data_IF_375171598385
#
_entry.id   IF_375171598385
#
_cell.length_a   1.000
_cell.length_b   1.000
_cell.length_c   1.000
_cell.angle_alpha   90.00
_cell.angle_beta   90.00
_cell.angle_gamma   90.00
#
_symmetry.space_group_name_H-M   'P 1'
#
loop_
_entity.id
_entity.type
_entity.pdbx_description
1 polymer ?
#
# COMPACT_ATOMS: atom_id res chain seq x y z
N UNK A 1 12.56 1.87 19.88
CA UNK A 1 11.76 3.21 19.58
C UNK A 1 11.30 3.06 18.19
N UNK A 2 10.15 3.16 18.28
CA UNK A 2 9.22 3.18 17.16
C UNK A 2 9.68 4.12 16.20
N UNK A 3 10.05 4.01 15.15
CA UNK A 3 10.19 4.63 14.10
C UNK A 3 9.24 5.40 13.30
N UNK A 4 9.32 6.89 13.38
CA UNK A 4 7.78 7.69 13.20
C UNK A 4 8.33 8.13 11.60
N UNK A 5 7.97 7.86 10.47
CA UNK A 5 8.09 7.93 8.95
C UNK A 5 8.02 9.56 9.35
N UNK A 6 8.79 10.78 8.25
CA UNK A 6 8.87 11.78 7.93
C UNK A 6 8.54 12.16 5.96
N UNK A 7 7.95 11.22 5.38
CA UNK A 7 7.70 11.25 4.37
C UNK A 7 6.81 9.97 3.97
N UNK A 8 5.39 10.87 3.93
CA UNK A 8 3.96 10.02 2.96
C UNK A 8 3.99 9.81 1.40
N UNK A 9 4.30 8.74 0.57
CA UNK A 9 3.57 9.13 -0.37
C UNK A 9 2.16 8.73 -0.86
N UNK A 10 1.19 8.99 -1.58
CA UNK A 10 -0.29 9.17 -1.47
C UNK A 10 -0.51 9.05 -2.94
N UNK A 11 -1.98 8.24 -3.11
CA UNK A 11 -2.06 7.84 -4.44
C UNK A 11 -3.20 9.06 -4.86
N UNK A 12 -3.06 10.14 -4.43
CA UNK A 12 -4.17 11.30 -4.67
C UNK A 12 -3.85 11.40 -6.13
N UNK A 13 -4.72 11.94 -7.18
CA UNK A 13 -5.11 11.71 -8.78
C UNK A 13 -5.10 13.46 -9.18
N UNK A 14 -3.55 14.26 -8.60
CA UNK A 14 -3.12 15.98 -8.72
C UNK A 14 -2.28 15.83 -9.40
N UNK A 15 -1.54 14.73 -9.87
CA UNK A 15 -0.54 14.50 -11.73
C UNK A 15 -0.92 15.35 -12.82
N UNK A 16 -0.58 15.99 -13.50
CA UNK A 16 -0.47 16.12 -14.56
C UNK A 16 -0.19 15.36 -15.30
N UNK A 17 1.06 14.59 -15.77
CA UNK A 17 2.11 13.71 -16.45
C UNK A 17 2.24 12.79 -15.68
N UNK A 18 1.90 11.44 -16.21
CA UNK A 18 2.26 10.40 -15.94
C UNK A 18 3.55 9.89 -15.54
N UNK A 19 4.49 9.36 -14.88
CA UNK A 19 5.49 8.50 -14.88
C UNK A 19 6.23 7.96 -15.68
N UNK A 20 7.13 8.17 -16.42
CA UNK A 20 7.86 7.41 -17.68
C UNK A 20 7.58 5.75 -17.70
N UNK A 21 7.26 5.34 -16.22
CA UNK A 21 7.25 3.74 -15.78
C UNK A 21 5.58 3.22 -16.56
N UNK A 22 5.15 3.92 -15.96
CA UNK A 22 3.26 4.00 -16.40
C UNK A 22 3.12 4.03 -18.04
N UNK A 23 2.60 2.31 -18.25
CA UNK A 23 2.66 2.57 -19.96
C UNK A 23 1.07 2.96 -20.20
N UNK A 24 0.68 2.80 -19.08
CA UNK A 24 -1.07 2.90 -19.26
C UNK A 24 -1.55 4.47 -19.57
N UNK A 25 -3.30 5.00 -19.59
CA UNK A 25 -3.66 6.08 -19.18
C UNK A 25 -3.70 6.62 -17.75
N UNK A 26 -3.55 5.62 -17.27
CA UNK A 26 -3.95 6.04 -15.09
C UNK A 26 -2.42 5.34 -14.54
N UNK A 27 -2.59 5.55 -13.55
CA UNK A 27 -1.85 4.54 -12.68
C UNK A 27 -2.68 3.38 -12.07
N UNK A 28 -3.02 2.44 -12.40
CA UNK A 28 -4.09 1.74 -12.01
C UNK A 28 -3.49 0.30 -11.33
N UNK A 29 -4.23 -0.50 -10.65
CA UNK A 29 -3.75 -2.04 -10.80
C UNK A 29 -2.28 -2.68 -10.22
N UNK A 30 -1.60 -3.33 -11.44
CA UNK A 30 -0.09 -2.86 -11.70
C UNK A 30 1.02 -2.01 -11.07
N UNK A 31 0.48 -1.28 -11.59
CA UNK A 31 1.33 0.32 -12.10
C UNK A 31 1.06 0.55 -10.60
N UNK A 32 0.05 0.58 -9.87
CA UNK A 32 0.54 1.53 -7.88
C UNK A 32 1.14 0.40 -7.36
N UNK A 33 1.20 -0.81 -7.55
CA UNK A 33 2.04 -1.67 -6.73
C UNK A 33 3.88 -1.44 -6.82
N UNK A 34 3.64 -0.99 -8.43
CA UNK A 34 5.14 -0.44 -9.13
C UNK A 34 5.78 0.93 -7.97
N UNK A 35 4.32 1.62 -8.60
CA UNK A 35 4.53 3.34 -7.48
C UNK A 35 5.00 3.13 -6.42
N UNK A 36 4.44 2.30 -5.60
CA UNK A 36 4.58 2.03 -3.91
C UNK A 36 5.86 1.60 -4.02
N UNK A 37 6.41 0.74 -4.26
CA UNK A 37 7.66 0.34 -4.62
C UNK A 37 8.77 1.54 -4.58
N UNK A 38 8.28 2.02 -6.04
CA UNK A 38 8.92 3.34 -6.23
C UNK A 38 9.17 4.55 -5.08
N UNK A 39 8.31 4.52 -4.88
CA UNK A 39 8.10 5.49 -3.35
C UNK A 39 9.39 5.00 -2.37
N UNK A 40 9.31 3.74 -1.97
CA UNK A 40 9.93 3.07 -0.92
C UNK A 40 11.31 3.41 -1.44
N UNK A 41 11.78 2.40 -3.04
CA UNK A 41 12.81 2.16 -3.38
C UNK A 41 13.91 3.43 -3.85
N UNK A 42 13.22 4.36 -4.27
CA UNK A 42 13.78 5.08 -5.68
C UNK A 42 13.58 6.33 -4.76
N UNK A 43 12.41 6.83 -3.87
CA UNK A 43 12.54 8.23 -3.91
C UNK A 43 12.44 8.25 -2.06
N UNK A 44 13.18 6.90 -1.06
CA UNK A 44 12.98 7.02 -0.06
C UNK A 44 11.78 7.30 0.73
N UNK A 45 10.66 7.39 0.38
CA UNK A 45 9.30 7.53 1.32
C UNK A 45 9.71 6.50 2.59
N UNK A 46 8.93 6.92 3.32
CA UNK A 46 8.84 6.03 4.36
C UNK A 46 7.62 5.15 5.07
N UNK A 47 7.14 5.65 3.94
CA UNK A 47 5.40 5.38 3.93
C UNK A 47 4.57 5.98 2.86
N UNK A 48 3.99 4.72 2.76
CA UNK A 48 2.45 4.94 1.38
C UNK A 48 1.48 5.07 1.72
N UNK A 49 0.77 5.55 1.63
CA UNK A 49 -1.08 5.44 1.70
C UNK A 49 -1.39 4.79 0.79
N UNK A 50 -2.04 3.89 0.79
CA UNK A 50 -3.34 2.38 0.38
C UNK A 50 -4.43 3.17 0.12
N UNK A 51 -5.07 3.95 -0.61
CA UNK A 51 -6.57 4.36 -1.39
C UNK A 51 -7.50 3.50 -1.15
N UNK A 52 -8.14 2.59 0.03
CA UNK A 52 -9.45 2.14 -0.15
C UNK A 52 -10.43 3.03 -0.33
N UNK A 53 -10.68 4.35 -0.06
CA UNK A 53 -11.86 4.92 0.07
C UNK A 53 -12.52 5.57 -1.80
N UNK A 54 -11.54 6.10 -2.32
CA UNK A 54 -11.90 6.75 -3.62
C UNK A 54 -11.53 6.04 -5.14
N UNK A 55 -11.66 4.66 -4.23
CA UNK A 55 -11.46 3.80 -5.92
C UNK A 55 -11.25 2.27 -5.34
N UNK A 56 -11.66 1.85 -6.35
CA UNK A 56 -11.86 -0.16 -6.77
C UNK A 56 -9.93 -0.07 -6.49
N UNK A 57 -9.45 -0.63 -5.40
CA UNK A 57 -8.35 -1.12 -4.63
C UNK A 57 -7.93 -2.21 -4.91
N UNK A 58 -6.53 -2.58 -5.21
CA UNK A 58 -5.92 -4.04 -4.86
C UNK A 58 -5.80 -4.35 -3.50
N UNK A 59 -6.76 -5.53 -2.93
CA UNK A 59 -6.86 -5.60 -1.82
C UNK A 59 -5.47 -6.61 -0.99
N UNK A 60 -4.89 -6.98 -2.28
CA UNK A 60 -3.52 -7.59 -2.36
C UNK A 60 -2.15 -7.34 -2.51
N UNK A 61 -2.44 -5.84 -2.34
CA UNK A 61 -1.21 -5.09 -2.40
C UNK A 61 0.34 -5.57 -1.22
N UNK A 62 -0.25 -6.01 0.00
CA UNK A 62 1.00 -6.43 0.45
C UNK A 62 1.37 -8.08 -0.07
N UNK A 63 0.98 -8.54 -0.40
CA UNK A 63 1.04 -9.70 -0.77
C UNK A 63 1.88 -9.72 -1.99
N UNK A 64 1.49 -9.12 -3.11
CA UNK A 64 2.19 -8.44 -4.38
C UNK A 64 3.80 -7.77 -3.96
N UNK A 65 3.74 -6.56 -3.34
CA UNK A 65 4.84 -5.82 -3.00
C UNK A 65 5.73 -7.04 -2.03
N UNK A 66 5.33 -8.14 -1.47
CA UNK A 66 6.54 -8.69 -0.87
C UNK A 66 6.80 -9.99 -2.00
N UNK A 67 6.34 -10.32 -2.82
CA UNK A 67 6.67 -11.56 -3.61
C UNK A 67 7.00 -10.79 -4.94
N UNK A 68 6.73 -9.66 -5.11
CA UNK A 68 7.32 -9.03 -6.81
C UNK A 68 8.83 -8.25 -5.89
N UNK A 69 8.83 -7.69 -5.08
CA UNK A 69 10.28 -6.84 -4.83
C UNK A 69 10.88 -7.04 -3.37
N UNK A 70 10.88 -9.04 -3.08
CA UNK A 70 11.65 -9.61 -1.88
C UNK A 70 12.82 -9.10 -1.52
N UNK A 71 13.40 -8.77 -2.59
CA UNK A 71 15.06 -8.94 -2.25
C UNK A 71 15.13 -7.25 -1.38
N UNK A 72 14.23 -6.37 -1.53
CA UNK A 72 14.10 -5.12 -1.10
C UNK A 72 13.44 -5.02 0.05
N UNK A 73 12.40 -6.03 0.54
CA UNK A 73 11.58 -5.88 1.65
C UNK A 73 12.24 -6.89 3.08
N UNK A 74 12.85 -7.79 2.13
CA UNK A 74 13.77 -8.43 3.46
C UNK A 74 14.79 -7.62 4.33
N UNK A 75 15.62 -6.50 3.26
CA UNK A 75 16.27 -5.84 3.83
C UNK A 75 15.79 -4.08 4.43
N UNK A 76 14.05 -4.19 4.06
CA UNK A 76 13.25 -3.16 4.65
C UNK A 76 12.04 -3.45 5.01
N UNK A 77 12.28 -4.01 6.49
CA UNK A 77 10.72 -4.63 7.03
C UNK A 77 9.41 -3.28 6.83
N UNK A 78 8.50 -3.67 6.75
CA UNK A 78 7.16 -3.55 6.27
C UNK A 78 6.36 -3.66 7.41
N UNK A 79 6.36 -2.43 8.03
CA UNK A 79 5.57 -2.56 9.64
C UNK A 79 6.56 -2.31 10.50
N UNK A 80 8.30 -1.88 10.18
CA UNK A 80 9.13 -1.61 11.11
C UNK A 80 9.98 -0.60 10.23
N UNK A 81 10.75 -0.65 9.13
CA UNK A 81 11.93 0.41 8.56
C UNK A 81 11.22 1.17 7.53
N UNK A 82 9.63 0.53 6.68
CA UNK A 82 8.56 1.25 5.80
C UNK A 82 6.99 0.68 6.44
N UNK A 83 6.51 1.78 5.88
CA UNK A 83 5.20 1.24 6.68
C UNK A 83 3.71 1.22 5.35
N UNK A 84 3.23 0.83 5.28
CA UNK A 84 2.09 0.85 4.40
C UNK A 84 0.64 1.60 5.18
N UNK A 85 -0.13 2.21 4.91
CA UNK A 85 -0.84 3.02 5.92
C UNK A 85 -2.55 3.14 4.91
N UNK A 86 -3.32 2.61 5.56
CA UNK A 86 -4.64 2.47 4.79
C UNK A 86 -5.31 3.52 4.68
N UNK A 87 -6.01 4.31 3.77
CA UNK A 87 -7.22 5.32 4.02
C UNK A 87 -8.35 4.50 3.38
N UNK A 88 -9.31 4.41 4.54
CA UNK A 88 -10.38 3.16 4.52
C UNK A 88 -11.69 4.70 4.60
N UNK A 89 -12.93 4.19 4.01
CA UNK A 89 -14.21 4.84 3.61
C UNK A 89 -14.27 5.12 4.94
N UNK A 90 -15.16 6.47 5.19
CA UNK A 90 -16.31 6.36 6.39
C UNK A 90 -17.78 6.18 5.99
N UNK A 91 -18.15 5.22 6.40
CA UNK A 91 -19.38 4.56 6.05
C UNK A 91 -20.86 5.31 6.63
N UNK A 92 -20.40 6.37 7.65
CA UNK A 92 -21.36 7.60 7.46
C UNK A 92 -21.83 8.60 6.07
N UNK A 93 -20.68 8.65 5.33
CA UNK A 93 -20.35 9.52 4.05
C UNK A 93 -20.52 8.32 3.22
N UNK A 94 -19.97 7.60 2.86
CA UNK A 94 -20.35 6.59 1.97
C UNK A 94 -21.03 5.12 2.08
N UNK A 95 -22.84 5.80 2.17
CA UNK A 95 -23.47 5.00 2.40
C UNK A 95 -24.04 3.85 1.63
N UNK A 96 -23.74 4.19 0.32
CA UNK A 96 -23.79 2.95 -0.22
C UNK A 96 -23.18 1.76 -0.18
N UNK A 97 -21.50 1.89 -0.41
CA UNK A 97 -20.14 0.91 -0.10
C UNK A 97 -19.80 1.25 1.63
N UNK A 98 -20.52 1.07 2.47
CA UNK A 98 -20.37 1.47 3.51
C UNK A 98 -19.27 0.05 4.48
N UNK A 99 -19.56 -0.75 3.24
CA UNK A 99 -19.13 -2.37 3.82
C UNK A 99 -17.31 -2.49 3.35
N UNK A 100 -17.35 -1.56 2.78
CA UNK A 100 -15.46 -1.77 2.23
C UNK A 100 -14.74 -1.35 3.06
N UNK A 101 -15.27 -0.71 3.98
CA UNK A 101 -14.44 -0.20 5.40
C UNK A 101 -14.69 -1.92 6.39
N UNK A 102 -15.32 -2.74 6.40
CA UNK A 102 -15.31 -4.07 6.70
C UNK A 102 -13.87 -4.83 5.95
N UNK A 103 -14.26 -5.10 4.53
CA UNK A 103 -13.24 -5.31 3.73
C UNK A 103 -11.76 -4.70 3.85
N UNK A 104 -11.71 -3.68 4.27
CA UNK A 104 -10.25 -3.29 4.10
C UNK A 104 -9.64 -3.24 5.68
N UNK A 105 -10.33 -3.41 7.04
CA UNK A 105 -10.11 -3.44 8.05
C UNK A 105 -9.37 -5.54 7.83
N UNK A 106 -10.68 -6.09 7.42
CA UNK A 106 -10.09 -7.70 7.08
C UNK A 106 -8.88 -7.48 6.42
N UNK A 107 -8.58 -7.23 4.87
CA UNK A 107 -7.65 -6.99 4.35
C UNK A 107 -6.36 -6.87 5.51
N UNK A 108 -6.51 -5.75 6.11
CA UNK A 108 -5.04 -5.27 7.18
C UNK A 108 -5.06 -6.57 7.68
N UNK A 109 -5.57 -7.09 8.61
CA UNK A 109 -5.42 -8.65 9.09
C UNK A 109 -4.57 -9.59 8.13
N UNK A 110 -5.44 -9.93 6.96
CA UNK A 110 -4.72 -10.87 6.22
C UNK A 110 -2.99 -10.56 5.41
N UNK A 111 -3.05 -9.21 5.66
CA UNK A 111 -1.94 -8.46 5.20
C UNK A 111 -0.72 -9.08 6.32
N UNK A 112 -1.37 -8.50 7.54
CA UNK A 112 -0.63 -9.22 8.46
C UNK A 112 0.20 -10.36 8.52
N UNK A 113 -1.06 -11.72 8.30
CA UNK A 113 -0.97 -13.30 8.22
C UNK A 113 0.22 -13.34 7.39
N UNK A 114 0.08 -12.62 5.90
CA UNK A 114 1.24 -12.92 4.88
C UNK A 114 2.49 -12.03 5.18
N UNK A 115 2.78 -10.95 5.51
CA UNK A 115 3.70 -10.07 6.09
C UNK A 115 4.57 -11.20 7.01
N UNK A 116 3.78 -11.68 8.11
CA UNK A 116 4.10 -12.88 9.24
C UNK A 116 4.44 -14.10 8.46
N UNK A 117 3.69 -14.87 7.89
CA UNK A 117 4.53 -15.82 6.79
C UNK A 117 5.68 -15.47 6.38
N UNK A 118 5.68 -14.45 5.69
CA UNK A 118 6.72 -13.95 4.70
C UNK A 118 8.17 -13.94 5.19
N UNK A 119 8.42 -13.06 6.45
CA UNK A 119 9.50 -13.03 7.49
C UNK A 119 9.82 -13.81 8.10
N UNK A 120 8.90 -14.89 7.96
CA UNK A 120 9.36 -16.59 9.15
C UNK A 120 8.99 -16.33 10.83
N UNK A 121 7.80 -15.51 11.09
CA UNK A 121 7.74 -15.06 12.23
C UNK A 121 6.60 -15.75 13.01
N UNK A 122 6.39 -16.04 14.55
CA UNK A 122 5.44 -16.81 15.09
C UNK A 122 4.08 -15.96 14.82
N UNK A 123 2.87 -16.41 14.36
CA UNK A 123 1.23 -16.22 14.59
C UNK A 123 1.06 -16.19 16.02
#
# INVERSE_FOLDING_TARGET
>A
MRKIPRTMSTQHPDCVNLPAWCSEEIIHGEAEIEEAYYAYSKLGCMEVMWDAEGKDVDTRVVRKLLSKYEAFFKENILGEDVFLTYRIPNPTVETVEGKILLESLVNILVAHDIATAFYGRET
#
